data_IF_539085621327
#
_entry.id   IF_539085621327
#
_cell.length_a   1.000
_cell.length_b   1.000
_cell.length_c   1.000
_cell.angle_alpha   90.00
_cell.angle_beta   90.00
_cell.angle_gamma   90.00
#
_symmetry.space_group_name_H-M   'P 1'
#
loop_
_entity.id
_entity.type
_entity.pdbx_description
1 polymer ?
#
# COMPACT_ATOMS: atom_id res chain seq x y z
N UNK A 1 -1.86 -0.30 -19.22
CA UNK A 1 -1.41 0.06 -18.64
C UNK A 1 -0.39 -0.98 -17.35
N UNK A 2 0.53 -0.88 -17.92
CA UNK A 2 1.43 -2.23 -16.93
C UNK A 2 1.89 -1.55 -15.43
N UNK A 3 0.64 -2.10 -14.37
CA UNK A 3 1.37 -1.50 -12.72
C UNK A 3 1.77 -2.71 -11.74
N UNK A 4 2.78 -1.64 -10.78
CA UNK A 4 3.44 -2.21 -10.08
C UNK A 4 2.57 -2.15 -8.85
N UNK A 5 2.52 -3.24 -8.09
CA UNK A 5 1.45 -3.30 -6.47
C UNK A 5 2.76 -3.94 -5.95
N UNK A 6 2.82 -3.17 -4.62
CA UNK A 6 3.74 -3.55 -3.34
C UNK A 6 2.92 -3.82 -2.38
N UNK A 7 3.03 -4.81 -1.44
CA UNK A 7 2.27 -5.68 -0.37
C UNK A 7 1.41 -6.35 -1.26
N UNK A 8 2.01 -7.07 -2.08
CA UNK A 8 0.52 -7.48 -3.54
C UNK A 8 0.05 -8.81 -2.67
N UNK A 9 0.85 -9.81 -2.01
CA UNK A 9 0.33 -10.18 -0.97
C UNK A 9 -0.35 -10.33 0.33
N UNK A 10 -0.47 -8.77 0.35
CA UNK A 10 -1.37 -8.67 1.73
C UNK A 10 -2.68 -8.87 1.46
N UNK A 11 -3.96 -8.00 2.51
CA UNK A 11 -5.47 -8.38 2.21
C UNK A 11 -5.61 -7.37 1.49
N UNK A 12 -5.29 -6.39 1.31
CA UNK A 12 -6.20 -5.11 0.32
C UNK A 12 -5.38 -5.40 -1.19
N UNK A 13 -3.58 -5.66 -1.08
CA UNK A 13 -3.27 -5.60 -2.37
C UNK A 13 -3.65 -7.22 -3.07
N UNK A 14 -4.17 -7.95 -2.52
CA UNK A 14 -4.40 -9.45 -3.32
C UNK A 14 -5.21 -8.99 -4.15
N UNK A 15 -6.55 -8.14 -3.50
CA UNK A 15 -8.05 -7.54 -4.34
C UNK A 15 -7.42 -6.70 -5.12
N UNK A 16 -6.71 -5.40 -5.10
CA UNK A 16 -6.20 -4.60 -6.00
C UNK A 16 -5.79 -5.28 -7.13
N UNK A 17 -4.69 -6.14 -7.20
CA UNK A 17 -4.13 -7.40 -8.44
C UNK A 17 -4.95 -7.87 -9.07
N UNK A 18 -6.16 -8.71 -8.42
CA UNK A 18 -6.97 -9.07 -9.00
C UNK A 18 -8.15 -8.62 -9.83
N UNK A 19 -8.47 -7.03 -9.33
CA UNK A 19 -9.29 -5.83 -9.86
C UNK A 19 -8.83 -5.12 -11.05
N UNK A 20 -7.18 -4.93 -10.87
CA UNK A 20 -6.93 -4.16 -11.71
C UNK A 20 -6.57 -5.59 -13.22
N UNK A 21 -6.10 -6.90 -12.57
CA UNK A 21 -6.38 -7.61 -13.92
C UNK A 21 -7.72 -7.70 -14.45
N UNK A 22 -8.54 -8.14 -14.01
CA UNK A 22 -10.13 -7.92 -14.12
C UNK A 22 -10.99 -6.28 -15.55
N UNK A 23 -9.92 -5.93 -14.94
CA UNK A 23 -9.92 -4.37 -15.59
C UNK A 23 -8.76 -4.48 -16.97
N UNK A 24 -8.38 -5.28 -17.60
CA UNK A 24 -6.88 -5.55 -18.57
C UNK A 24 -6.21 -5.10 -18.36
N UNK A 25 -5.69 -4.59 -17.05
CA UNK A 25 -4.31 -3.92 -16.71
C UNK A 25 -3.12 -5.39 -16.79
N UNK A 26 -2.11 -5.41 -17.17
CA UNK A 26 -0.92 -5.60 -16.54
C UNK A 26 -0.45 -5.97 -15.26
N UNK A 27 -0.31 -6.63 -14.41
CA UNK A 27 -0.11 -6.48 -13.39
C UNK A 27 1.47 -7.19 -12.57
N UNK A 28 2.38 -6.48 -12.17
CA UNK A 28 3.56 -6.61 -11.54
C UNK A 28 3.56 -7.15 -10.07
N UNK A 29 3.26 -7.33 -9.41
CA UNK A 29 3.18 -8.06 -8.16
C UNK A 29 4.40 -8.07 -7.05
N UNK A 30 4.82 -7.19 -6.45
CA UNK A 30 5.67 -7.26 -5.37
C UNK A 30 5.07 -7.87 -3.73
N UNK A 31 5.67 -9.07 -4.04
CA UNK A 31 6.16 -9.36 -2.45
C UNK A 31 6.60 -9.97 -1.40
N UNK A 32 6.58 -9.35 -0.51
CA UNK A 32 8.08 -9.82 0.68
C UNK A 32 8.36 -10.74 0.66
N UNK A 33 7.07 -12.02 1.21
CA UNK A 33 7.33 -13.07 1.23
C UNK A 33 6.14 -14.16 0.24
N UNK A 34 6.40 -15.33 0.79
CA UNK A 34 5.09 -16.14 0.06
C UNK A 34 3.98 -15.63 -0.50
N UNK A 35 3.71 -16.50 -1.58
CA UNK A 35 2.56 -16.06 -2.36
C UNK A 35 0.62 -16.26 -1.95
N UNK A 36 0.63 -16.61 -0.98
CA UNK A 36 -0.42 -17.64 -0.44
C UNK A 36 -2.00 -16.42 -0.62
N UNK A 37 -1.98 -15.38 -1.13
CA UNK A 37 -2.83 -14.92 -1.09
C UNK A 37 -2.94 -14.45 -3.07
N UNK A 38 -2.56 -14.78 -3.60
CA UNK A 38 -2.21 -14.51 -5.10
C UNK A 38 -2.97 -16.12 -5.66
N UNK A 39 -2.77 -17.19 -5.02
CA UNK A 39 -3.25 -18.42 -5.77
C UNK A 39 -4.40 -18.68 -6.68
N UNK A 40 -5.32 -17.30 -6.76
CA UNK A 40 -6.75 -17.83 -7.39
C UNK A 40 -6.34 -17.27 -8.76
N UNK A 41 -5.25 -15.70 -8.41
CA UNK A 41 -4.81 -15.47 -10.19
C UNK A 41 -3.63 -15.54 -10.52
N UNK A 42 -2.73 -16.82 -9.92
CA UNK A 42 -1.62 -16.86 -10.15
C UNK A 42 -1.41 -17.14 -11.84
N UNK A 43 -2.36 -17.96 -12.57
CA UNK A 43 -2.32 -18.12 -13.77
C UNK A 43 -2.82 -17.62 -15.32
N UNK A 44 -2.95 -16.30 -14.70
CA UNK A 44 -3.28 -15.44 -15.41
C UNK A 44 -2.11 -14.89 -16.15
N UNK A 45 -2.47 -14.87 -17.74
CA UNK A 45 -0.96 -14.70 -18.12
C UNK A 45 -0.64 -13.05 -18.45
N UNK A 46 -1.52 -12.01 -17.68
CA UNK A 46 -0.90 -10.95 -17.16
C UNK A 46 -0.58 -10.35 -15.71
N UNK A 47 0.42 -11.60 -15.05
CA UNK A 47 0.50 -11.23 -13.30
C UNK A 47 1.76 -11.87 -13.72
N UNK A 48 2.72 -10.82 -13.94
CA UNK A 48 3.88 -11.43 -13.29
C UNK A 48 3.98 -11.28 -11.77
N UNK A 49 5.19 -12.06 -11.15
CA UNK A 49 4.74 -12.00 -9.26
C UNK A 49 6.72 -11.93 -9.24
N UNK A 50 6.91 -11.29 -8.81
CA UNK A 50 8.45 -10.79 -8.32
C UNK A 50 8.31 -10.75 -6.39
N UNK A 51 9.30 -11.59 -6.28
CA UNK A 51 10.14 -11.50 -4.72
C UNK A 51 11.07 -10.15 -4.36
N UNK A 52 10.65 -9.45 -3.67
CA UNK A 52 11.77 -8.54 -3.25
C UNK A 52 10.95 -7.27 -2.03
N UNK A 53 12.26 -6.63 -1.31
CA UNK A 53 11.88 -5.98 -0.27
C UNK A 53 11.82 -4.42 -0.86
N UNK A 54 10.75 -3.68 -0.23
CA UNK A 54 10.64 -2.27 -1.02
C UNK A 54 11.89 -1.67 -0.41
N UNK A 55 12.64 -1.64 0.56
CA UNK A 55 13.62 -1.16 0.87
C UNK A 55 15.11 -1.70 0.09
N UNK A 56 15.20 -2.59 -0.72
CA UNK A 56 16.15 -2.57 -1.96
C UNK A 56 15.77 -1.49 -3.51
N UNK A 57 16.35 -0.12 -3.13
CA UNK A 57 15.95 0.73 -4.03
C UNK A 57 16.58 -0.02 -5.28
N UNK A 58 17.99 -0.66 -5.49
CA UNK A 58 18.60 -0.77 -6.96
C UNK A 58 17.49 -1.90 -7.60
N UNK A 59 16.66 -2.80 -6.62
CA UNK A 59 15.82 -3.61 -7.33
C UNK A 59 14.68 -3.15 -7.97
N UNK A 60 14.06 -2.14 -7.13
CA UNK A 60 12.84 -1.55 -7.76
C UNK A 60 13.14 -0.46 -8.78
N UNK A 61 14.29 -0.01 -8.60
CA UNK A 61 14.56 0.97 -9.96
C UNK A 61 15.06 0.16 -11.04
N UNK A 62 15.49 -0.97 -10.87
CA UNK A 62 15.76 -2.49 -12.19
C UNK A 62 14.65 -2.50 -12.48
N UNK A 63 13.10 -3.02 -11.71
CA UNK A 63 12.29 -3.81 -12.19
C UNK A 63 11.10 -2.25 -12.48
N UNK A 64 11.60 -1.42 -11.76
CA UNK A 64 10.21 -0.40 -12.69
C UNK A 64 10.76 -0.30 -14.37
N UNK A 65 11.87 0.01 -14.30
CA UNK A 65 12.91 0.13 -15.94
C UNK A 65 12.72 -0.77 -16.85
N UNK A 66 12.96 -2.45 -16.58
CA UNK A 66 12.67 -3.27 -16.95
C UNK A 66 11.22 -3.63 -17.65
N UNK A 67 10.65 -3.87 -16.14
CA UNK A 67 9.02 -3.85 -16.69
C UNK A 67 8.61 -2.70 -17.48
N UNK A 68 8.86 -1.89 -17.39
CA UNK A 68 8.46 -0.44 -17.78
C UNK A 68 7.15 0.28 -17.45
N UNK A 69 7.28 -0.07 -16.05
CA UNK A 69 5.93 0.37 -14.90
C UNK A 69 5.07 1.40 -15.24
N UNK A 70 4.24 2.37 -16.12
CA UNK A 70 3.55 3.06 -15.94
C UNK A 70 2.95 4.03 -14.38
N UNK A 71 1.91 2.56 -14.14
CA UNK A 71 1.78 3.21 -12.58
C UNK A 71 2.23 2.44 -11.09
N UNK A 72 1.88 2.70 -9.74
CA UNK A 72 2.47 1.90 -8.57
C UNK A 72 1.47 2.08 -7.46
N UNK A 73 1.01 1.22 -7.50
CA UNK A 73 0.11 0.90 -6.26
C UNK A 73 0.88 0.64 -4.52
N UNK A 74 1.40 1.52 -4.03
CA UNK A 74 2.31 1.17 -2.30
C UNK A 74 1.00 0.84 -1.48
N UNK A 75 0.84 -0.22 -1.26
CA UNK A 75 0.64 -1.07 -0.13
C UNK A 75 1.13 -1.83 1.14
N UNK A 76 2.62 -1.98 0.54
CA UNK A 76 3.60 -3.13 1.38
C UNK A 76 3.33 -1.81 3.00
N UNK A 77 3.20 -2.73 3.59
CA UNK A 77 3.26 -2.13 5.24
C UNK A 77 4.31 -3.33 6.11
N UNK A 78 4.75 -2.56 7.17
CA UNK A 78 5.17 -2.99 8.22
C UNK A 78 4.41 -3.97 8.93
N UNK A 79 4.91 -5.24 9.67
CA UNK A 79 4.35 -5.88 10.69
C UNK A 79 3.97 -4.92 12.08
N UNK A 80 3.01 -4.35 12.65
CA UNK A 80 2.51 -3.13 13.44
C UNK A 80 3.73 -3.77 14.62
N UNK A 81 4.12 -4.80 14.80
CA UNK A 81 5.15 -4.86 16.38
C UNK A 81 6.53 -5.06 15.72
N UNK A 82 7.01 -5.23 14.63
CA UNK A 82 8.01 -5.00 14.05
C UNK A 82 8.77 -3.64 14.73
N UNK A 83 10.12 -3.49 14.98
CA UNK A 83 10.54 -2.40 15.15
C UNK A 83 11.33 -1.72 14.21
N UNK A 84 10.92 -0.09 13.65
CA UNK A 84 11.48 0.58 12.64
C UNK A 84 10.93 1.32 11.96
N UNK A 85 11.14 1.67 11.15
CA UNK A 85 10.43 2.96 10.06
C UNK A 85 10.01 2.55 8.86
N UNK A 86 9.90 1.47 8.40
CA UNK A 86 10.02 0.99 7.53
C UNK A 86 8.78 1.41 6.51
N UNK A 87 7.72 1.82 6.53
CA UNK A 87 6.60 2.73 5.88
C UNK A 87 7.17 3.79 5.61
N UNK A 88 7.55 4.34 6.53
CA UNK A 88 8.51 5.64 5.58
C UNK A 88 9.47 5.39 4.70
N UNK A 89 10.80 4.68 5.21
CA UNK A 89 11.46 4.59 4.43
C UNK A 89 11.37 4.05 3.07
N UNK A 90 10.79 3.19 2.97
CA UNK A 90 10.06 2.11 1.96
C UNK A 90 9.34 3.06 1.03
N UNK A 91 8.27 4.06 1.75
CA UNK A 91 7.61 4.93 0.78
C UNK A 91 8.49 5.78 0.18
N UNK A 92 9.63 6.29 0.75
CA UNK A 92 10.72 7.07 -0.13
C UNK A 92 11.35 6.28 -0.95
N UNK A 93 11.92 4.79 -0.88
CA UNK A 93 12.61 4.14 -2.00
C UNK A 93 11.39 3.61 -2.88
N UNK A 94 10.06 3.63 -2.51
CA UNK A 94 9.27 3.83 -3.78
C UNK A 94 9.07 5.33 -4.71
N UNK A 95 8.87 6.31 -3.85
CA UNK A 95 8.92 7.75 -4.61
C UNK A 95 10.16 7.96 -5.25
N UNK A 96 11.45 7.66 -5.35
CA UNK A 96 12.63 6.90 -5.63
C UNK A 96 13.01 6.61 -7.29
N UNK A 97 11.78 5.59 -6.97
CA UNK A 97 11.74 4.90 -8.33
C UNK A 97 11.57 5.24 -9.31
N UNK A 98 10.64 6.39 -9.07
CA UNK A 98 10.27 7.41 -10.35
C UNK A 98 9.24 7.45 -11.36
N UNK A 99 8.31 6.21 -10.67
CA UNK A 99 7.34 6.13 -11.51
C UNK A 99 6.19 7.17 -11.76
N UNK A 100 5.60 7.87 -12.48
CA UNK A 100 5.04 9.17 -12.92
C UNK A 100 3.84 9.06 -12.08
N UNK A 101 3.36 7.89 -11.60
CA UNK A 101 2.30 8.33 -10.68
C UNK A 101 2.32 6.84 -9.74
N UNK A 102 2.00 7.40 -8.65
CA UNK A 102 2.16 6.28 -7.66
C UNK A 102 0.77 6.67 -6.23
N UNK A 103 -0.18 5.83 -6.57
CA UNK A 103 -1.19 5.78 -5.35
C UNK A 103 -0.24 5.32 -3.88
N UNK A 104 -0.33 6.52 -3.43
CA UNK A 104 0.13 5.71 -1.63
C UNK A 104 -1.11 5.78 -0.87
N UNK A 105 -1.23 4.29 -0.16
CA UNK A 105 -1.70 4.14 0.92
C UNK A 105 -1.48 4.34 2.13
N UNK A 106 -1.79 5.31 2.59
CA UNK A 106 -1.98 6.00 4.21
C UNK A 106 -3.16 5.13 4.84
N UNK A 107 -3.67 5.90 6.11
CA UNK A 107 -4.57 5.29 6.92
C UNK A 107 -5.30 6.35 7.63
N UNK A 108 -6.50 5.88 8.41
CA UNK A 108 -7.09 7.13 9.39
C UNK A 108 -6.46 7.40 10.75
N UNK A 109 -5.20 6.50 10.98
CA UNK A 109 -4.10 6.49 12.21
C UNK A 109 -3.70 7.82 11.96
N UNK A 110 -2.88 8.35 10.89
CA UNK A 110 -2.73 9.75 10.73
C UNK A 110 -3.45 10.94 11.67
N UNK A 111 -4.67 10.48 11.81
CA UNK A 111 -5.71 11.70 12.74
C UNK A 111 -5.69 11.08 14.02
N UNK A 112 -6.20 12.11 15.10
CA UNK A 112 -6.40 11.45 16.83
C UNK A 112 -8.11 10.94 16.23
N UNK A 113 -8.19 9.67 15.81
CA UNK A 113 -9.77 8.99 16.19
C UNK A 113 -10.04 8.79 17.11
N UNK A 114 -9.71 8.93 18.07
CA UNK A 114 -10.26 8.64 19.56
C UNK A 114 -10.85 10.29 20.04
N UNK A 115 -10.32 11.36 19.83
CA UNK A 115 -10.89 12.73 19.74
C UNK A 115 -10.66 13.64 18.55
N UNK A 116 -11.33 13.69 17.49
CA UNK A 116 -11.47 14.41 16.42
C UNK A 116 -11.79 15.48 16.79
N UNK A 117 -11.51 16.71 16.17
CA UNK A 117 -11.60 18.15 15.89
C UNK A 117 -13.03 18.43 15.61
N UNK A 118 -13.40 17.83 14.74
CA UNK A 118 -14.97 17.65 14.15
C UNK A 118 -14.89 16.72 13.33
N UNK A 119 -16.78 16.55 13.24
CA UNK A 119 -17.03 15.37 12.22
C UNK A 119 -17.92 15.61 10.74
N UNK A 120 -17.74 15.36 9.94
CA UNK A 120 -17.04 14.20 9.34
C UNK A 120 -15.33 14.42 9.43
N UNK A 121 -14.33 13.60 9.37
CA UNK A 121 -13.09 13.85 9.69
C UNK A 121 -12.92 13.70 8.05
N UNK A 122 -12.32 14.78 7.81
CA UNK A 122 -11.88 15.23 6.14
C UNK A 122 -10.69 15.02 6.12
N UNK A 123 -10.01 15.25 4.91
CA UNK A 123 -8.31 16.07 5.00
C UNK A 123 -7.45 16.91 5.17
N UNK A 124 -8.70 17.87 5.56
CA UNK A 124 -8.00 19.18 6.27
C UNK A 124 -7.88 18.86 7.40
N UNK A 125 -7.95 17.66 8.12
CA UNK A 125 -8.19 17.70 9.58
C UNK A 125 -6.87 17.41 10.41
N UNK A 126 -6.44 18.16 11.06
CA UNK A 126 -5.07 17.52 11.77
C UNK A 126 -4.55 16.57 11.65
N UNK A 127 -3.44 16.17 10.93
CA UNK A 127 -2.20 14.74 11.40
C UNK A 127 -2.00 15.10 12.85
N UNK A 128 -2.21 13.98 13.91
CA UNK A 128 -2.38 13.98 15.21
C UNK A 128 -2.20 12.40 15.34
N UNK A 129 -1.14 11.62 15.05
CA UNK A 129 -1.36 10.24 15.05
C UNK A 129 -0.62 9.88 16.54
N UNK A 130 -1.62 9.26 17.35
CA UNK A 130 -1.57 8.14 18.67
C UNK A 130 -0.75 7.16 18.80
N UNK A 131 -0.06 6.15 17.65
CA UNK A 131 0.56 5.53 17.43
C UNK A 131 1.93 5.17 16.55
N UNK A 132 2.29 4.62 16.75
CA UNK A 132 4.15 4.39 15.97
C UNK A 132 3.60 4.38 14.70
N UNK A 133 2.34 3.73 13.99
CA UNK A 133 1.72 3.32 12.99
C UNK A 133 1.38 4.82 12.45
N UNK A 134 0.43 5.16 12.85
CA UNK A 134 0.55 6.65 12.54
C UNK A 134 1.26 7.32 12.17
N UNK A 135 2.22 7.66 13.30
CA UNK A 135 3.54 8.62 12.66
C UNK A 135 4.06 8.18 11.70
N UNK A 136 4.32 6.60 11.22
CA UNK A 136 5.20 6.31 10.05
C UNK A 136 4.64 6.51 8.86
N UNK A 137 3.00 6.71 8.52
CA UNK A 137 2.04 6.92 7.65
C UNK A 137 2.07 7.92 7.41
N UNK A 138 2.10 9.22 8.56
CA UNK A 138 2.23 10.28 8.75
C UNK A 138 3.38 11.15 7.84
N UNK A 139 4.60 10.97 8.65
CA UNK A 139 6.30 10.74 7.89
C UNK A 139 6.07 10.33 6.68
N UNK A 140 5.55 9.78 6.12
CA UNK A 140 5.75 9.17 4.43
C UNK A 140 4.00 9.95 3.48
N UNK A 141 3.57 10.50 4.27
CA UNK A 141 2.73 11.66 3.37
C UNK A 141 3.58 12.82 3.34
N UNK A 142 4.63 13.07 4.30
CA UNK A 142 5.16 14.10 4.07
C UNK A 142 6.49 13.97 2.75
N UNK A 143 7.12 12.84 2.58
CA UNK A 143 7.60 12.81 1.10
C UNK A 143 6.30 12.73 0.36
N UNK A 144 5.62 12.01 -0.04
CA UNK A 144 4.93 12.05 -0.49
C UNK A 144 4.33 13.92 -1.01
N UNK A 145 4.20 14.33 -0.01
CA UNK A 145 3.87 15.94 -0.37
C UNK A 145 5.36 16.55 -1.55
N UNK A 146 6.36 16.40 -0.78
CA UNK A 146 7.49 17.56 -1.42
C UNK A 146 7.67 16.32 -2.85
N UNK A 147 7.21 15.30 -3.31
CA UNK A 147 7.70 14.83 -4.52
C UNK A 147 6.41 15.14 -5.74
N UNK A 148 5.06 15.91 -5.20
CA UNK A 148 3.94 16.64 -6.01
C UNK A 148 4.04 16.99 -7.16
N UNK A 149 5.36 18.00 -7.29
CA UNK A 149 6.11 18.88 -8.15
C UNK A 149 6.94 17.42 -9.53
N UNK A 150 6.54 16.25 -9.10
CA UNK A 150 7.51 15.53 -9.97
C UNK A 150 6.61 14.22 -10.31
N UNK A 151 5.94 14.11 -9.55
CA UNK A 151 5.24 12.52 -9.62
C UNK A 151 3.63 13.06 -9.28
N UNK A 152 2.72 12.29 -9.85
CA UNK A 152 1.71 12.34 -9.45
C UNK A 152 1.27 11.37 -7.79
N UNK A 153 0.86 12.03 -6.72
CA UNK A 153 0.96 11.03 -5.71
C UNK A 153 -0.46 11.41 -5.13
N UNK A 154 -1.50 10.55 -5.48
CA UNK A 154 -3.10 10.38 -4.73
C UNK A 154 -2.23 9.43 -3.14
N UNK A 155 -3.03 10.39 -2.21
CA UNK A 155 -2.88 9.85 -0.93
C UNK A 155 -4.16 9.39 -0.34
N UNK A 156 -4.59 8.11 0.20
CA UNK A 156 -5.41 7.08 0.57
C UNK A 156 -5.54 7.07 1.60
N UNK A 157 -6.35 8.02 2.87
CA UNK A 157 -6.12 8.10 4.12
C UNK A 157 -6.94 7.06 4.48
N UNK A 158 -7.50 5.47 4.06
CA UNK A 158 -8.34 4.10 4.52
C UNK A 158 -8.81 4.25 6.13
N UNK A 159 -10.20 4.35 6.02
CA UNK A 159 -10.78 3.65 7.49
C UNK A 159 -10.40 2.07 7.36
N UNK A 160 -11.05 1.64 8.51
CA UNK A 160 -10.94 0.00 8.72
C UNK A 160 -12.09 -1.12 7.63
N UNK A 161 -11.02 -0.87 6.56
CA UNK A 161 -11.38 -2.34 5.37
C UNK A 161 -11.50 -3.36 5.94
N UNK A 162 -13.09 -3.95 5.38
CA UNK A 162 -13.20 -5.65 5.90
C UNK A 162 -14.03 -6.06 4.74
N UNK A 163 -13.74 -7.74 4.64
CA UNK A 163 -14.38 -8.62 3.50
C UNK A 163 -13.45 -9.62 3.44
N UNK A 164 -14.50 -10.40 2.54
CA UNK A 164 -13.47 -11.91 2.47
C UNK A 164 -12.49 -11.76 2.46
N UNK A 165 -11.33 -12.53 2.58
CA UNK A 165 -10.27 -12.70 3.13
C UNK A 165 -9.20 -12.23 4.47
N UNK A 166 -10.16 -11.23 5.00
CA UNK A 166 -9.18 -10.12 5.98
C UNK A 166 -9.28 -11.30 7.28
N UNK A 167 -8.32 -11.65 8.00
CA UNK A 167 -7.95 -12.78 8.65
C UNK A 167 -7.85 -12.32 10.46
N UNK A 168 -8.27 -10.94 10.44
CA UNK A 168 -7.96 -10.26 11.78
C UNK A 168 -9.03 -9.42 11.94
N UNK A 169 -9.65 -8.52 13.26
CA UNK A 169 -10.42 -7.31 13.66
C UNK A 169 -11.46 -7.33 13.59
N UNK A 170 -12.35 -6.57 14.76
CA UNK A 170 -13.61 -6.81 15.08
C UNK A 170 -14.70 -7.81 14.28
N UNK A 171 -14.90 -7.26 13.19
CA UNK A 171 -15.71 -7.74 11.81
C UNK A 171 -15.48 -8.91 12.02
N UNK A 172 -14.33 -9.39 11.44
CA UNK A 172 -13.70 -10.59 11.27
C UNK A 172 -14.22 -11.35 13.10
N UNK A 173 -13.94 -11.31 13.92
CA UNK A 173 -14.28 -11.99 15.05
C UNK A 173 -15.67 -12.04 14.77
N UNK A 174 -16.22 -11.47 15.31
CA UNK A 174 -17.89 -11.69 15.06
C UNK A 174 -18.51 -12.34 13.80
N UNK A 175 -17.65 -12.62 12.57
CA UNK A 175 -17.67 -13.64 11.66
C UNK A 175 -17.25 -15.34 11.86
N UNK A 176 -16.79 -15.19 12.61
CA UNK A 176 -16.19 -15.94 13.51
C UNK A 176 -16.85 -17.34 14.33
N UNK A 177 -17.72 -16.25 14.84
CA UNK A 177 -18.57 -16.66 16.11
C UNK A 177 -20.43 -17.08 15.66
N UNK A 178 -20.72 -17.18 14.53
CA UNK A 178 -21.35 -17.93 13.77
C UNK A 178 -21.20 -18.88 12.96
#
# INVERSE_FOLDING_TARGET
MRILVTGANGFIGSWVCRLLLERGHQVVALCYHRRERLEAIAGHPALGVEQGDVLDQEHLAALCAECQIEALCHLAIQPLQAPGQLDTQGTLSILQAGVGRVVFVSSMSVYNFLAPHYLPVDEDHPLEPLQPYGVQKASAETYCYTYRERLEVPILRLAGVYGPGKAQGAAYQFTKAA
#
